data_IF_128934375033
#
_entry.id   IF_128934375033
#
_cell.length_a   1.000
_cell.length_b   1.000
_cell.length_c   1.000
_cell.angle_alpha   90.00
_cell.angle_beta   90.00
_cell.angle_gamma   90.00
#
_symmetry.space_group_name_H-M   'P 1'
#
loop_
_entity.id
_entity.type
_entity.pdbx_description
1 polymer ?
#
# COMPACT_ATOMS: atom_id res chain seq x y z
N UNK A 1 75.37 -31.65 -0.80
CA UNK A 1 74.89 -31.83 -2.08
C UNK A 1 73.30 -32.25 -1.46
N UNK A 2 72.45 -31.00 -0.20
CA UNK A 2 71.18 -31.67 -0.30
C UNK A 2 70.23 -30.66 -1.27
N UNK A 3 68.99 -31.68 -1.80
CA UNK A 3 68.40 -30.88 -2.68
C UNK A 3 67.60 -30.37 -2.12
N UNK A 4 66.89 -29.33 -2.30
CA UNK A 4 65.86 -28.32 -1.62
C UNK A 4 64.65 -28.93 -2.43
N UNK A 5 64.27 -28.98 -1.70
CA UNK A 5 62.13 -29.64 -1.87
C UNK A 5 61.46 -28.28 -2.68
N UNK A 6 61.20 -28.29 -3.82
CA UNK A 6 60.64 -27.15 -4.25
C UNK A 6 59.05 -27.15 -3.18
N UNK A 7 58.77 -26.11 -2.12
CA UNK A 7 57.38 -26.29 -2.04
C UNK A 7 56.80 -25.99 -2.69
N UNK A 8 55.71 -26.99 -3.25
CA UNK A 8 54.14 -26.77 -3.96
C UNK A 8 53.71 -25.22 -3.60
N UNK A 9 53.25 -24.32 -4.33
CA UNK A 9 52.49 -23.75 -3.83
C UNK A 9 50.79 -24.07 -3.81
N UNK A 10 50.51 -24.31 -2.26
CA UNK A 10 49.31 -24.11 -1.91
C UNK A 10 48.23 -23.49 -2.61
N UNK A 11 46.84 -24.13 -3.26
CA UNK A 11 46.02 -23.75 -3.94
C UNK A 11 45.05 -22.79 -3.12
N UNK A 12 45.25 -21.50 -3.30
CA UNK A 12 45.39 -20.41 -2.25
C UNK A 12 44.42 -20.10 -2.18
N UNK A 13 42.82 -20.66 -2.01
CA UNK A 13 41.43 -20.34 -1.90
C UNK A 13 40.91 -20.39 -0.35
N UNK A 14 40.79 -19.87 0.35
CA UNK A 14 40.21 -19.91 1.56
C UNK A 14 38.91 -20.37 1.47
N UNK A 15 38.55 -20.67 2.44
CA UNK A 15 37.00 -21.61 2.74
C UNK A 15 36.72 -21.35 3.93
N UNK A 16 35.02 -20.61 4.07
CA UNK A 16 34.33 -20.06 4.97
C UNK A 16 34.01 -21.42 5.72
N UNK A 17 33.92 -20.99 7.28
CA UNK A 17 33.59 -22.16 8.29
C UNK A 17 32.31 -22.38 8.27
N UNK A 18 32.02 -23.38 8.80
CA UNK A 18 30.40 -23.89 8.92
C UNK A 18 29.56 -23.04 9.65
N UNK A 19 30.38 -22.33 11.02
CA UNK A 19 29.72 -21.41 11.44
C UNK A 19 29.06 -19.93 10.94
N UNK A 20 30.01 -19.60 10.22
CA UNK A 20 29.97 -18.21 9.41
C UNK A 20 28.79 -18.44 8.47
N UNK A 21 28.87 -19.64 7.77
CA UNK A 21 28.00 -19.86 6.59
C UNK A 21 26.55 -20.05 6.98
N UNK A 22 26.48 -20.55 8.18
CA UNK A 22 25.40 -20.65 9.21
C UNK A 22 24.85 -19.40 9.36
N UNK A 23 25.88 -18.15 10.24
CA UNK A 23 25.81 -17.17 10.22
C UNK A 23 24.66 -16.01 9.10
N UNK A 24 25.62 -16.16 7.93
CA UNK A 24 24.73 -15.93 6.75
C UNK A 24 23.78 -15.77 6.27
N UNK A 25 23.80 -17.61 6.81
CA UNK A 25 22.11 -18.19 6.11
C UNK A 25 20.89 -17.86 6.93
N UNK A 26 21.18 -17.24 8.36
CA UNK A 26 20.12 -16.77 9.25
C UNK A 26 19.98 -15.35 8.92
N UNK A 27 21.54 -14.56 8.57
CA UNK A 27 21.49 -13.20 8.67
C UNK A 27 20.47 -12.47 7.23
N UNK A 28 20.58 -13.90 6.50
CA UNK A 28 19.64 -13.40 5.25
C UNK A 28 18.40 -14.61 4.85
N UNK A 29 18.20 -14.69 6.18
CA UNK A 29 16.36 -15.32 5.99
C UNK A 29 16.18 -16.58 5.10
N UNK A 30 17.60 -17.28 4.86
CA UNK A 30 17.34 -18.45 3.45
C UNK A 30 17.02 -17.76 2.33
N UNK A 31 17.23 -16.08 1.62
CA UNK A 31 16.52 -15.78 0.79
C UNK A 31 18.11 -15.17 -0.54
N UNK A 32 18.08 -15.53 -1.45
CA UNK A 32 19.15 -14.88 -2.27
C UNK A 32 18.97 -13.46 -2.45
N UNK A 33 20.41 -12.81 -2.07
CA UNK A 33 20.22 -11.36 -1.68
C UNK A 33 20.22 -10.14 -2.93
N UNK A 34 20.66 -11.47 -4.13
CA UNK A 34 20.38 -10.26 -5.34
C UNK A 34 19.13 -10.16 -5.92
N UNK A 35 18.36 -11.32 -6.08
CA UNK A 35 16.72 -11.78 -6.28
C UNK A 35 15.61 -12.21 -6.05
N UNK A 36 16.04 -12.47 -4.16
CA UNK A 36 14.75 -12.28 -3.63
C UNK A 36 14.39 -14.50 -3.32
N UNK A 37 14.53 -15.07 -4.74
CA UNK A 37 14.55 -15.89 -3.85
C UNK A 37 14.62 -16.98 -2.91
N UNK A 38 13.50 -17.50 -2.46
CA UNK A 38 13.40 -19.06 -1.41
C UNK A 38 14.64 -19.67 -1.32
N UNK A 39 15.92 -20.06 -0.70
CA UNK A 39 16.29 -20.69 -1.03
C UNK A 39 16.45 -22.27 0.02
N UNK A 40 15.48 -22.14 1.22
CA UNK A 40 14.96 -23.06 1.99
C UNK A 40 14.36 -24.01 1.44
N UNK A 41 13.29 -23.76 0.43
CA UNK A 41 12.35 -24.18 -0.46
C UNK A 41 12.24 -24.91 -1.99
N UNK A 42 11.91 -25.98 -2.40
CA UNK A 42 11.74 -26.10 -3.76
C UNK A 42 10.52 -26.27 -3.90
N UNK A 43 9.68 -25.20 -4.59
CA UNK A 43 8.13 -25.46 -5.09
C UNK A 43 8.27 -26.63 -6.25
N UNK A 44 9.42 -26.84 -7.12
CA UNK A 44 8.80 -27.55 -8.29
C UNK A 44 8.63 -29.12 -7.48
N UNK A 45 9.42 -29.47 -6.69
CA UNK A 45 9.59 -30.36 -5.96
C UNK A 45 9.14 -30.87 -4.95
N UNK A 46 8.39 -29.77 -3.98
CA UNK A 46 7.53 -29.27 -3.00
C UNK A 46 8.07 -30.25 -1.60
N UNK A 47 9.20 -29.94 -1.66
CA UNK A 47 10.23 -30.18 -0.25
C UNK A 47 11.10 -29.29 -0.45
N UNK A 48 11.64 -28.97 1.86
CA UNK A 48 12.54 -28.31 1.49
C UNK A 48 13.89 -28.60 1.22
N UNK A 49 14.50 -27.25 0.98
CA UNK A 49 16.02 -27.78 0.13
C UNK A 49 17.02 -26.72 0.67
N UNK A 50 18.47 -27.09 0.80
CA UNK A 50 19.51 -25.80 1.11
C UNK A 50 20.33 -25.82 -0.55
N UNK A 51 20.02 -25.09 -0.92
CA UNK A 51 20.46 -24.94 -2.78
C UNK A 51 21.45 -23.77 -2.67
N UNK A 52 21.28 -22.55 -1.80
CA UNK A 52 21.95 -21.40 -1.45
C UNK A 52 23.39 -21.79 -1.31
N UNK A 53 24.43 -20.72 -1.99
CA UNK A 53 25.61 -20.01 -2.15
C UNK A 53 26.18 -19.39 -1.54
N UNK A 54 27.03 -19.28 0.03
CA UNK A 54 27.49 -18.51 0.45
C UNK A 54 28.96 -18.10 -0.19
N UNK A 55 28.84 -16.89 -1.01
CA UNK A 55 30.05 -16.43 -1.78
C UNK A 55 29.90 -15.12 -1.46
N UNK A 56 31.72 -15.21 -1.91
CA UNK A 56 32.18 -13.90 -1.21
C UNK A 56 32.51 -12.40 -2.27
N UNK A 57 32.05 -11.55 -1.48
CA UNK A 57 32.14 -10.15 -2.23
C UNK A 57 33.61 -9.40 -2.94
N UNK A 58 34.72 -9.49 -1.95
CA UNK A 58 36.02 -9.76 -2.04
C UNK A 58 36.18 -11.12 -2.30
N UNK A 59 37.00 -11.60 -3.25
CA UNK A 59 37.65 -13.09 -3.46
C UNK A 59 38.72 -14.04 -2.51
N UNK A 60 37.93 -14.79 -1.96
CA UNK A 60 38.84 -15.41 -1.12
C UNK A 60 40.39 -16.29 -1.31
N UNK A 61 40.81 -15.19 -2.57
CA UNK A 61 41.78 -15.31 -3.00
C UNK A 61 42.45 -14.58 -4.28
N UNK A 62 43.62 -14.17 -4.76
CA UNK A 62 44.13 -12.79 -5.24
C UNK A 62 43.36 -12.98 -6.62
N UNK A 63 43.29 -14.06 -6.88
CA UNK A 63 43.17 -14.68 -8.68
C UNK A 63 41.52 -14.78 -8.64
N UNK A 64 40.88 -14.25 -7.95
CA UNK A 64 39.38 -14.53 -7.88
C UNK A 64 38.94 -13.07 -8.44
N UNK A 65 37.72 -13.08 -8.89
CA UNK A 65 36.78 -12.52 -9.34
C UNK A 65 36.76 -10.98 -8.39
N UNK A 66 37.19 -9.53 -9.41
CA UNK A 66 37.45 -8.52 -8.21
C UNK A 66 38.50 -9.18 -7.51
N UNK A 67 39.18 -9.62 -7.61
CA UNK A 67 40.98 -9.60 -6.32
C UNK A 67 41.36 -8.19 -6.57
N UNK A 68 42.06 -7.59 -5.03
CA UNK A 68 42.73 -6.32 -5.19
C UNK A 68 44.30 -7.28 -4.52
N UNK A 69 45.23 -6.09 -4.99
CA UNK A 69 46.62 -6.58 -4.15
C UNK A 69 46.77 -6.39 -2.72
N UNK A 70 45.53 -5.39 -1.97
CA UNK A 70 45.28 -4.59 -0.76
C UNK A 70 44.69 -5.87 -0.31
N UNK A 71 43.99 -6.45 -0.54
CA UNK A 71 43.23 -7.44 0.53
C UNK A 71 43.64 -8.77 0.90
N UNK A 72 43.36 -8.73 2.51
CA UNK A 72 43.59 -10.11 2.63
C UNK A 72 42.46 -10.97 2.48
N UNK A 73 42.62 -11.88 1.72
CA UNK A 73 41.49 -12.95 1.59
C UNK A 73 41.44 -13.89 3.19
N UNK A 74 42.52 -13.86 3.48
CA UNK A 74 42.70 -14.93 5.06
C UNK A 74 41.57 -14.35 6.03
N UNK A 75 42.23 -13.06 6.53
CA UNK A 75 41.29 -12.69 7.43
C UNK A 75 39.75 -12.28 6.64
N UNK A 76 39.45 -11.87 5.77
CA UNK A 76 37.94 -11.71 5.38
C UNK A 76 37.13 -13.21 5.06
N UNK A 77 37.82 -13.83 4.82
CA UNK A 77 37.38 -15.37 4.36
C UNK A 77 36.02 -15.61 5.43
N UNK A 78 36.04 -15.28 6.69
CA UNK A 78 35.05 -15.59 7.96
C UNK A 78 34.21 -14.50 7.95
N UNK A 79 34.56 -13.47 7.40
CA UNK A 79 33.88 -12.03 7.87
C UNK A 79 32.44 -11.38 7.13
N UNK A 80 31.06 -11.54 8.02
CA UNK A 80 30.21 -12.00 7.57
C UNK A 80 29.67 -10.67 6.32
N UNK A 81 30.73 -9.52 6.65
CA UNK A 81 30.59 -8.61 5.99
C UNK A 81 30.70 -8.28 4.22
N UNK A 82 31.36 -9.39 4.19
CA UNK A 82 32.42 -9.88 2.74
C UNK A 82 31.91 -11.01 2.41
N UNK A 83 30.69 -11.65 2.91
CA UNK A 83 29.83 -12.84 2.86
C UNK A 83 28.43 -12.54 2.11
N UNK A 84 27.77 -12.97 1.23
CA UNK A 84 26.55 -12.75 0.71
C UNK A 84 26.03 -14.30 0.45
N UNK A 85 24.94 -14.01 0.44
CA UNK A 85 23.96 -15.67 -0.10
C UNK A 85 23.43 -15.41 -1.42
N UNK A 86 23.82 -16.27 -2.35
CA UNK A 86 23.37 -16.27 -3.42
C UNK A 86 22.46 -17.56 -4.10
N UNK A 87 22.11 -17.35 -5.20
CA UNK A 87 20.92 -19.06 -5.78
C UNK A 87 22.45 -18.82 -6.52
N UNK A 88 22.74 -20.26 -7.31
CA UNK A 88 23.81 -20.49 -8.03
C UNK A 88 23.43 -19.62 -9.47
N UNK A 89 22.50 -19.55 -9.65
CA UNK A 89 22.08 -18.85 -11.00
C UNK A 89 22.85 -16.80 -10.43
N UNK A 90 22.45 -16.35 -9.75
CA UNK A 90 23.58 -14.95 -9.77
C UNK A 90 24.11 -15.09 -9.02
N UNK A 91 25.01 -16.44 -8.13
CA UNK A 91 26.44 -15.97 -8.26
C UNK A 91 27.15 -16.43 -9.13
N UNK A 92 27.00 -17.41 -9.98
CA UNK A 92 27.38 -17.41 -11.38
C UNK A 92 27.49 -16.23 -12.32
N UNK A 93 26.67 -15.72 -11.97
CA UNK A 93 26.24 -13.99 -13.01
C UNK A 93 27.69 -13.43 -12.34
N UNK A 94 27.68 -12.79 -11.40
CA UNK A 94 28.27 -11.89 -10.64
C UNK A 94 30.08 -12.50 -10.57
N UNK A 95 30.64 -13.65 -10.54
CA UNK A 95 31.64 -13.91 -11.26
C UNK A 95 31.76 -13.96 -12.45
N UNK A 96 31.25 -14.14 -13.19
CA UNK A 96 30.96 -13.73 -14.78
C UNK A 96 31.46 -12.12 -15.17
N UNK A 97 31.05 -11.57 -14.40
CA UNK A 97 31.26 -10.17 -14.86
C UNK A 97 31.18 -9.37 -13.67
N UNK A 98 32.52 -9.50 -13.58
CA UNK A 98 33.12 -8.28 -12.55
C UNK A 98 33.27 -7.03 -12.53
N UNK A 99 33.41 -6.48 -13.48
CA UNK A 99 33.08 -4.99 -13.50
C UNK A 99 31.71 -4.94 -13.65
N UNK A 100 30.65 -5.32 -14.10
CA UNK A 100 29.04 -4.92 -14.05
C UNK A 100 28.86 -5.00 -12.19
N UNK A 101 29.48 -6.10 -11.40
CA UNK A 101 29.33 -6.26 -10.21
C UNK A 101 30.62 -5.60 -9.60
N UNK A 102 30.98 -4.61 -9.42
CA UNK A 102 31.91 -4.61 -8.73
C UNK A 102 31.77 -4.40 -6.85
N UNK A 103 33.15 -4.82 -6.38
CA UNK A 103 32.71 -4.70 -4.33
C UNK A 103 31.92 -3.68 -4.06
N UNK A 104 32.32 -2.52 -4.17
CA UNK A 104 31.37 -1.51 -3.87
C UNK A 104 29.73 -1.45 -4.14
N UNK A 105 29.50 -2.33 -5.19
CA UNK A 105 28.31 -2.70 -5.40
C UNK A 105 27.53 -3.29 -4.78
N UNK A 106 28.09 -4.70 -4.64
CA UNK A 106 27.67 -5.72 -4.02
C UNK A 106 28.09 -5.16 -2.22
N UNK A 107 28.73 -5.04 -2.05
CA UNK A 107 28.63 -4.16 -0.34
C UNK A 107 27.67 -3.51 -0.26
N UNK A 108 27.20 -2.62 -1.00
CA UNK A 108 25.99 -1.75 -0.73
C UNK A 108 24.26 -2.73 -0.93
N UNK A 109 24.32 -3.34 -1.93
CA UNK A 109 23.06 -4.45 -1.86
C UNK A 109 23.20 -5.55 -1.06
N UNK A 110 24.38 -6.16 -0.25
CA UNK A 110 24.19 -6.52 0.86
C UNK A 110 23.91 -6.04 2.37
N UNK A 111 24.51 -4.81 2.39
CA UNK A 111 24.21 -3.80 3.67
C UNK A 111 22.35 -3.73 3.37
N UNK A 112 21.70 -3.28 2.64
CA UNK A 112 20.66 -2.88 1.94
C UNK A 112 19.61 -3.96 2.29
N UNK A 113 20.26 -5.55 1.73
CA UNK A 113 19.49 -6.22 2.11
C UNK A 113 19.23 -6.82 3.90
N UNK A 114 20.59 -6.77 4.44
CA UNK A 114 20.45 -7.00 6.13
C UNK A 114 19.75 -6.21 6.77
N UNK A 115 19.87 -4.80 6.24
CA UNK A 115 18.79 -3.85 6.97
C UNK A 115 17.56 -3.90 6.93
N UNK A 116 17.39 -4.28 5.62
CA UNK A 116 15.59 -4.43 5.25
C UNK A 116 15.18 -5.99 6.38
N UNK A 117 15.62 -7.07 6.68
CA UNK A 117 16.00 -8.16 7.09
C UNK A 117 15.91 -8.07 8.60
N UNK A 118 16.73 -6.91 9.65
CA UNK A 118 16.96 -6.33 10.31
C UNK A 118 15.48 -5.64 10.85
N UNK A 119 15.31 -4.76 10.16
CA UNK A 119 13.57 -4.20 10.45
C UNK A 119 12.67 -4.93 10.60
N UNK A 120 12.40 -6.12 9.69
CA UNK A 120 11.11 -6.60 9.73
C UNK A 120 11.67 -7.35 11.01
N UNK A 121 12.88 -8.24 11.14
CA UNK A 121 12.99 -8.66 12.25
C UNK A 121 12.51 -8.16 13.86
N UNK A 122 13.04 -6.76 13.72
CA UNK A 122 13.00 -5.82 15.18
C UNK A 122 11.52 -4.90 15.07
N UNK A 123 10.24 -5.13 14.47
CA UNK A 123 9.24 -4.74 14.38
C UNK A 123 8.44 -5.99 14.51
N UNK A 124 8.31 -7.24 15.26
CA UNK A 124 7.43 -8.51 15.41
C UNK A 124 6.25 -7.70 15.95
N UNK A 125 5.93 -6.60 16.52
CA UNK A 125 4.29 -6.38 17.33
C UNK A 125 3.91 -4.91 16.15
N UNK A 126 4.56 -4.76 15.01
CA UNK A 126 3.70 -3.71 14.12
C UNK A 126 2.08 -4.55 13.59
N UNK A 127 1.76 -4.94 14.43
CA UNK A 127 -0.08 -5.40 14.14
C UNK A 127 -0.17 -6.48 12.44
N UNK A 128 -0.99 -7.11 12.56
CA UNK A 128 -1.33 -8.02 11.59
C UNK A 128 -2.32 -7.57 11.05
N UNK A 129 -2.36 -7.34 9.77
CA UNK A 129 -3.59 -6.71 8.78
C UNK A 129 -3.97 -7.31 7.51
N UNK A 130 -4.90 -8.01 7.07
CA UNK A 130 -5.65 -8.29 5.99
C UNK A 130 -5.34 -7.51 4.88
N UNK A 131 -4.74 -7.35 3.69
CA UNK A 131 -4.44 -6.85 2.28
C UNK A 131 -5.66 -6.45 1.35
N UNK A 132 -6.31 -5.34 1.70
CA UNK A 132 -7.89 -5.60 0.66
C UNK A 132 -7.08 -4.50 -0.83
N UNK A 133 -7.02 -4.82 -1.74
CA UNK A 133 -6.79 -4.19 -3.05
C UNK A 133 -8.70 -3.96 -3.74
N UNK A 134 -8.58 -2.58 -3.89
CA UNK A 134 -9.87 -2.25 -4.59
C UNK A 134 -10.30 -1.65 -5.53
N UNK A 135 -10.10 -2.11 -6.99
CA UNK A 135 -9.96 -1.14 -8.10
C UNK A 135 -11.24 -1.49 -9.49
N UNK A 136 -11.59 -0.18 -9.98
CA UNK A 136 -12.59 -0.81 -11.16
C UNK A 136 -11.78 -0.53 -12.52
N UNK A 137 -12.23 -1.59 -13.28
CA UNK A 137 -11.79 -1.34 -14.68
C UNK A 137 -11.85 -0.52 -15.92
N UNK A 138 -12.67 0.63 -15.24
CA UNK A 138 -13.11 1.49 -16.46
C UNK A 138 -11.83 2.97 -16.38
N UNK A 139 -11.06 2.35 -16.06
CA UNK A 139 -9.79 3.36 -16.27
C UNK A 139 -8.92 3.20 -17.26
N UNK A 140 -8.63 4.56 -18.25
CA UNK A 140 -8.42 4.40 -19.35
C UNK A 140 -6.17 3.67 -19.63
N UNK A 141 -5.69 3.98 -18.16
CA UNK A 141 -4.50 3.09 -18.01
C UNK A 141 -4.80 2.01 -16.93
N UNK A 142 -4.30 1.02 -17.06
CA UNK A 142 -4.08 -0.37 -16.66
C UNK A 142 -3.60 -0.13 -15.55
N UNK A 143 -3.93 0.39 -14.33
CA UNK A 143 -3.06 0.82 -12.96
C UNK A 143 -3.63 -0.44 -12.05
N UNK A 144 -3.43 -1.68 -12.48
CA UNK A 144 -3.56 -2.61 -11.58
C UNK A 144 -2.58 -2.90 -10.36
N UNK A 145 -3.10 -2.46 -9.22
CA UNK A 145 -1.99 -2.53 -7.88
C UNK A 145 -1.79 -3.86 -7.61
N UNK A 146 -0.46 -4.84 -7.98
CA UNK A 146 -0.28 -5.46 -7.52
C UNK A 146 -0.18 -6.12 -6.03
N UNK A 147 -0.94 -7.32 -5.32
CA UNK A 147 -0.42 -7.61 -4.13
C UNK A 147 0.76 -7.30 -3.53
N UNK A 148 1.72 -7.56 -4.15
CA UNK A 148 3.45 -7.29 -3.85
C UNK A 148 3.63 -6.06 -3.15
N UNK A 149 2.82 -5.06 -4.35
CA UNK A 149 3.25 -3.56 -3.90
C UNK A 149 2.46 -3.33 -2.81
N UNK A 150 1.34 -3.75 -2.53
CA UNK A 150 0.64 -3.61 -0.81
C UNK A 150 1.57 -4.06 0.29
N UNK A 151 2.11 -5.48 0.14
CA UNK A 151 2.68 -5.83 1.19
C UNK A 151 4.21 -5.58 1.09
N UNK A 152 4.70 -5.07 0.30
CA UNK A 152 6.01 -3.91 0.46
C UNK A 152 5.60 -2.64 1.30
N UNK A 153 4.24 -1.87 0.70
CA UNK A 153 4.12 -0.83 1.51
C UNK A 153 4.12 -1.18 3.24
N UNK A 154 3.08 -2.18 3.50
CA UNK A 154 2.97 -2.67 4.35
C UNK A 154 3.74 -2.79 5.38
N UNK A 155 4.82 -4.20 4.88
CA UNK A 155 6.23 -3.77 5.62
C UNK A 155 6.60 -3.00 6.10
N UNK A 156 7.00 -1.97 5.11
CA UNK A 156 7.54 -0.74 5.54
C UNK A 156 6.88 0.57 6.72
N UNK A 157 5.73 -0.41 7.23
CA UNK A 157 5.12 0.43 8.43
C UNK A 157 5.03 -0.71 9.73
N UNK A 158 5.78 -1.50 9.39
CA UNK A 158 5.97 -2.76 10.24
C UNK A 158 4.95 -3.88 10.42
N UNK A 159 3.57 -3.63 9.50
CA UNK A 159 2.75 -4.69 9.38
C UNK A 159 2.91 -6.07 8.60
N UNK A 160 2.08 -6.57 9.10
CA UNK A 160 2.61 -8.28 9.06
C UNK A 160 1.39 -8.65 8.17
N UNK A 161 1.14 -9.33 6.76
CA UNK A 161 -0.19 -9.68 6.45
C UNK A 161 -0.66 -10.67 6.80
N UNK A 162 -1.61 -10.81 7.00
CA UNK A 162 -2.40 -11.95 7.93
C UNK A 162 -3.29 -12.44 6.71
N UNK A 163 -3.24 -13.55 6.02
CA UNK A 163 -3.45 -14.48 4.88
C UNK A 163 -3.59 -14.01 3.69
N UNK A 164 -4.10 -14.61 2.89
CA UNK A 164 -3.91 -13.99 1.23
C UNK A 164 -4.72 -12.74 1.29
N UNK A 165 -3.82 -11.88 0.52
CA UNK A 165 -4.74 -10.58 -0.19
C UNK A 165 -5.73 -10.59 -1.29
N UNK A 166 -6.48 -10.28 -0.32
CA UNK A 166 -8.06 -9.32 -1.21
C UNK A 166 -8.00 -8.94 -2.24
N UNK A 167 -8.56 -8.77 -3.06
CA UNK A 167 -8.33 -8.29 -4.25
C UNK A 167 -10.02 -8.29 -4.96
N UNK A 168 -10.81 -6.89 -5.00
CA UNK A 168 -11.63 -7.09 -5.35
C UNK A 168 -11.45 -5.71 -7.12
N UNK A 169 -12.16 -6.22 -8.60
CA UNK A 169 -12.60 -5.84 -9.14
C UNK A 169 -14.03 -5.30 -9.27
N UNK A 170 -14.22 -3.90 -9.53
CA UNK A 170 -15.49 -3.67 -10.00
C UNK A 170 -15.12 -3.51 -11.39
N UNK A 171 -16.58 -3.95 -12.21
CA UNK A 171 -16.92 -4.01 -13.71
C UNK A 171 -17.26 -2.65 -14.29
N UNK A 172 -16.22 -2.54 -15.36
CA UNK A 172 -16.66 -1.14 -16.14
C UNK A 172 -18.21 -1.00 -16.45
N UNK A 173 -18.64 0.19 -16.15
CA UNK A 173 -19.64 0.76 -16.56
C UNK A 173 -20.31 0.15 -17.84
N UNK A 174 -21.69 -0.37 -17.65
CA UNK A 174 -21.86 -0.62 -19.33
C UNK A 174 -22.50 0.47 -20.33
N UNK A 175 -23.09 0.00 -21.43
CA UNK A 175 -23.71 1.38 -22.42
C UNK A 175 -24.26 2.42 -21.57
N UNK A 176 -24.89 1.76 -20.88
CA UNK A 176 -25.96 2.78 -20.00
C UNK A 176 -24.99 3.71 -19.42
N UNK A 177 -23.69 3.55 -19.31
CA UNK A 177 -22.96 4.37 -18.01
C UNK A 177 -23.36 3.75 -16.67
N UNK A 178 -23.20 4.61 -15.69
CA UNK A 178 -22.98 4.71 -14.60
C UNK A 178 -24.60 4.71 -14.04
N UNK A 179 -25.26 3.94 -14.24
CA UNK A 179 -26.50 3.38 -14.26
C UNK A 179 -27.31 2.57 -12.32
N UNK A 180 -28.20 2.32 -12.52
CA UNK A 180 -28.80 2.14 -10.96
C UNK A 180 -28.58 0.91 -10.63
N UNK A 181 -28.27 0.03 -12.46
CA UNK A 181 -27.35 -1.19 -12.18
C UNK A 181 -26.28 -1.48 -11.83
N UNK A 182 -25.37 -0.74 -12.83
CA UNK A 182 -24.01 -0.56 -12.23
C UNK A 182 -23.36 -0.10 -10.45
N UNK A 183 -24.36 0.62 -10.32
CA UNK A 183 -24.24 0.85 -8.81
C UNK A 183 -24.45 -0.08 -7.65
N UNK A 184 -25.41 -1.19 -7.71
CA UNK A 184 -26.13 -2.02 -7.36
C UNK A 184 -24.89 -3.28 -7.68
N UNK A 185 -23.98 -3.55 -8.86
CA UNK A 185 -23.06 -4.47 -9.10
C UNK A 185 -22.04 -4.14 -7.60
N UNK A 186 -21.74 -2.79 -7.65
CA UNK A 186 -20.71 -2.36 -7.29
C UNK A 186 -20.68 -2.10 -5.42
N UNK A 187 -22.06 -2.29 -5.13
CA UNK A 187 -23.04 -2.60 -4.09
C UNK A 187 -22.74 -4.14 -3.40
N UNK A 188 -22.75 -4.84 -4.12
CA UNK A 188 -23.08 -6.59 -4.49
C UNK A 188 -21.55 -6.86 -3.77
N UNK A 189 -20.80 -6.49 -5.46
CA UNK A 189 -18.98 -6.97 -5.04
C UNK A 189 -18.59 -6.07 -3.32
N UNK A 190 -18.92 -4.90 -2.97
CA UNK A 190 -18.86 -4.77 -1.53
C UNK A 190 -19.40 -5.61 -0.43
N UNK A 191 -20.88 -5.53 -0.63
CA UNK A 191 -21.42 -6.10 0.62
C UNK A 191 -21.22 -7.86 0.59
N UNK A 192 -21.17 -8.29 -0.49
CA UNK A 192 -21.65 -10.13 -0.13
C UNK A 192 -19.93 -10.35 -0.65
N UNK A 193 -19.24 -9.96 -1.54
CA UNK A 193 -17.43 -10.55 -2.09
C UNK A 193 -17.24 -10.09 -0.66
N UNK A 194 -16.48 -8.88 -0.17
CA UNK A 194 -15.72 -8.30 0.56
C UNK A 194 -16.03 -8.91 2.20
N UNK A 195 -17.43 -9.20 2.41
CA UNK A 195 -17.81 -9.59 3.98
C UNK A 195 -17.87 -11.05 4.09
N UNK A 196 -18.15 -11.99 2.87
CA UNK A 196 -17.77 -13.24 2.76
C UNK A 196 -16.38 -13.26 3.03
N UNK A 197 -15.55 -12.69 2.31
CA UNK A 197 -14.13 -12.61 2.09
C UNK A 197 -13.89 -12.99 3.93
N UNK A 198 -14.31 -11.39 4.33
CA UNK A 198 -13.99 -11.72 6.05
C UNK A 198 -14.30 -12.50 6.66
N UNK A 199 -15.56 -12.74 6.65
CA UNK A 199 -16.02 -13.43 7.77
C UNK A 199 -15.26 -15.15 7.42
N UNK A 200 -14.56 -15.54 6.68
CA UNK A 200 -14.08 -16.56 6.08
C UNK A 200 -12.64 -16.77 6.91
N UNK A 201 -12.12 -15.20 7.10
CA UNK A 201 -10.85 -14.78 7.90
C UNK A 201 -11.10 -14.41 9.03
N UNK A 202 -11.60 -14.06 9.63
CA UNK A 202 -12.36 -13.44 10.99
C UNK A 202 -12.41 -14.61 12.01
N UNK A 203 -11.84 -14.90 13.13
CA UNK A 203 -11.35 -15.81 14.36
C UNK A 203 -13.15 -15.94 15.05
N UNK A 204 -13.40 -17.52 15.43
CA UNK A 204 -14.23 -17.37 16.24
C UNK A 204 -14.30 -16.56 17.99
N UNK A 205 -13.13 -16.06 17.87
CA UNK A 205 -12.89 -15.15 19.00
C UNK A 205 -12.69 -14.05 19.06
N UNK A 206 -13.29 -13.03 18.24
CA UNK A 206 -13.73 -11.51 18.07
C UNK A 206 -12.54 -10.67 18.14
N UNK A 207 -11.21 -11.09 17.62
CA UNK A 207 -10.37 -9.72 17.29
C UNK A 207 -10.48 -10.34 15.51
N UNK A 208 -11.09 -9.25 15.28
CA UNK A 208 -11.22 -9.38 13.61
C UNK A 208 -10.13 -8.59 13.55
N UNK A 209 -8.82 -9.19 12.54
CA UNK A 209 -7.77 -8.30 12.03
C UNK A 209 -8.14 -7.18 11.63
N UNK A 210 -6.69 -5.90 10.88
CA UNK A 210 -6.46 -4.75 10.66
C UNK A 210 -6.78 -5.27 9.41
N UNK A 211 -7.79 -3.97 8.36
CA UNK A 211 -7.59 -3.96 7.44
C UNK A 211 -6.25 -3.36 6.75
N UNK A 212 -5.26 -3.33 5.73
CA UNK A 212 -4.41 -2.68 5.01
C UNK A 212 -5.30 -2.56 3.90
N UNK A 213 -6.24 -1.14 3.60
CA UNK A 213 -6.88 -0.76 2.37
C UNK A 213 -6.39 -0.05 1.12
N UNK A 214 -6.64 -0.19 0.03
CA UNK A 214 -6.12 0.92 -0.84
C UNK A 214 -7.03 0.47 -1.97
N UNK A 215 -7.42 1.89 -2.07
CA UNK A 215 -8.20 1.95 -3.80
C UNK A 215 -8.43 2.61 -4.33
N UNK A 216 -8.51 2.14 -5.92
CA UNK A 216 -8.37 2.96 -7.09
C UNK A 216 -9.69 2.40 -8.11
N UNK A 217 -10.55 3.23 -7.87
CA UNK A 217 -12.07 3.14 -8.10
C UNK A 217 -13.03 4.62 -8.28
N UNK A 218 -13.78 4.76 -9.12
CA UNK A 218 -14.53 6.21 -9.01
C UNK A 218 -14.83 6.57 -7.02
N UNK A 219 -14.71 8.23 -7.27
CA UNK A 219 -14.87 8.31 -5.76
C UNK A 219 -16.12 8.07 -4.56
N UNK A 220 -17.72 7.87 -5.49
CA UNK A 220 -18.91 7.32 -4.94
C UNK A 220 -18.26 5.65 -4.57
N UNK A 221 -17.96 4.90 -5.08
CA UNK A 221 -17.24 3.66 -5.02
C UNK A 221 -16.75 3.45 -3.89
N UNK A 222 -15.48 4.31 -3.56
CA UNK A 222 -14.54 4.72 -2.60
C UNK A 222 -15.25 4.71 -1.05
N UNK A 223 -16.17 5.61 -1.15
CA UNK A 223 -16.70 5.80 -0.35
C UNK A 223 -17.73 5.22 0.25
N UNK A 224 -18.80 4.24 -1.01
CA UNK A 224 -19.40 3.52 -0.19
C UNK A 224 -18.66 1.98 0.32
N UNK A 225 -17.15 1.78 -0.12
CA UNK A 225 -16.20 0.80 0.42
C UNK A 225 -15.83 0.91 2.04
N UNK A 226 -15.53 2.86 2.07
CA UNK A 226 -15.49 2.99 3.45
C UNK A 226 -16.81 3.00 4.11
N UNK A 227 -17.87 3.02 3.65
CA UNK A 227 -18.95 3.02 4.66
C UNK A 227 -19.22 1.22 5.08
N UNK A 228 -18.48 0.41 4.19
CA UNK A 228 -18.79 -0.86 4.45
C UNK A 228 -17.69 -1.36 5.51
N UNK A 229 -16.67 -1.07 5.00
CA UNK A 229 -15.52 -1.87 6.14
C UNK A 229 -15.98 -0.59 7.55
N UNK A 230 -16.24 0.17 7.85
CA UNK A 230 -16.93 0.85 8.81
C UNK A 230 -15.54 1.38 9.63
N UNK A 231 -16.21 1.18 11.02
CA UNK A 231 -15.77 1.66 12.16
C UNK A 231 -15.42 -0.09 12.97
N UNK A 232 -15.46 -0.80 12.28
CA UNK A 232 -15.66 -2.67 12.67
C UNK A 232 -14.26 -2.96 13.21
N UNK A 233 -13.37 -2.68 12.09
CA UNK A 233 -11.94 -3.04 12.07
C UNK A 233 -10.71 -2.01 11.53
N UNK A 234 -9.99 -2.23 13.07
CA UNK A 234 -9.05 -1.03 12.77
C UNK A 234 -8.58 -0.93 11.07
N UNK A 235 -8.80 0.02 10.67
CA UNK A 235 -8.52 0.43 9.14
C UNK A 235 -7.05 0.87 8.82
N UNK A 236 -6.03 0.59 7.97
CA UNK A 236 -5.37 0.93 7.40
C UNK A 236 -4.95 1.76 5.97
N UNK A 237 -5.18 2.85 5.67
CA UNK A 237 -5.90 3.12 4.04
C UNK A 237 -4.18 3.53 3.80
N UNK A 238 -3.92 2.86 2.53
CA UNK A 238 -3.28 3.32 1.80
C UNK A 238 -3.50 4.08 0.29
N UNK A 239 -2.43 5.40 -0.04
CA UNK A 239 -2.62 5.53 -0.73
C UNK A 239 -1.87 5.49 -2.18
N UNK A 240 -2.75 5.77 -3.16
CA UNK A 240 -1.65 4.73 -4.53
C UNK A 240 -1.54 6.50 -5.30
N UNK A 241 -0.02 6.48 -5.30
CA UNK A 241 0.68 7.76 -5.89
C UNK A 241 1.72 7.60 -7.64
N UNK A 242 1.59 8.46 -8.42
CA UNK A 242 1.71 8.19 -9.71
C UNK A 242 3.41 7.37 -9.45
N UNK A 243 4.05 8.65 -8.67
CA UNK A 243 5.77 7.92 -8.46
C UNK A 243 6.23 7.30 -7.82
N UNK A 244 5.67 7.36 -6.60
CA UNK A 244 6.02 6.44 -5.74
C UNK A 244 5.24 5.15 -5.28
N UNK A 245 4.17 5.16 -6.15
CA UNK A 245 3.23 4.02 -6.00
C UNK A 245 2.63 3.76 -4.77
N UNK A 246 2.44 2.43 -3.89
CA UNK A 246 1.92 2.51 -2.42
C UNK A 246 2.84 3.33 -1.52
N UNK A 247 4.16 3.61 -1.34
CA UNK A 247 5.24 4.26 -0.57
C UNK A 247 5.38 5.86 -0.49
N UNK A 248 5.23 6.64 0.64
CA UNK A 248 4.72 7.69 1.35
C UNK A 248 5.43 8.79 0.39
N UNK A 249 4.85 9.46 -0.32
CA UNK A 249 6.07 10.31 -0.96
C UNK A 249 7.06 11.03 0.06
N UNK A 250 6.60 11.42 1.46
CA UNK A 250 7.53 12.11 2.12
C UNK A 250 6.90 11.76 3.75
N UNK A 251 7.34 11.29 4.38
CA UNK A 251 6.91 10.47 5.51
C UNK A 251 6.93 11.80 6.62
N UNK A 252 7.67 12.69 6.69
CA UNK A 252 8.35 14.01 7.55
C UNK A 252 6.79 15.31 7.22
N UNK A 253 6.43 15.22 5.93
CA UNK A 253 5.68 16.24 5.37
C UNK A 253 4.39 16.78 6.76
N UNK A 254 4.31 17.61 7.12
CA UNK A 254 3.40 17.78 7.57
C UNK A 254 1.84 18.01 6.86
N UNK A 255 0.90 17.72 7.55
CA UNK A 255 -0.64 17.54 6.94
C UNK A 255 -1.00 19.58 6.39
N UNK A 256 -1.95 19.29 4.98
CA UNK A 256 -2.43 20.64 5.01
C UNK A 256 -3.50 21.35 6.11
N UNK A 257 -3.53 22.80 6.03
CA UNK A 257 -4.53 23.02 6.79
C UNK A 257 -5.73 22.82 5.71
N UNK A 258 -6.26 22.23 6.81
CA UNK A 258 -8.21 21.83 6.29
C UNK A 258 -9.10 23.21 6.67
N UNK A 259 -9.57 23.53 5.71
CA UNK A 259 -10.50 25.26 5.50
C UNK A 259 -11.81 24.25 5.73
N UNK A 260 -12.38 24.84 6.51
CA UNK A 260 -14.03 25.22 6.86
C UNK A 260 -14.51 26.16 6.70
N UNK A 261 -15.61 25.90 5.44
CA UNK A 261 -16.15 27.23 5.16
C UNK A 261 -17.51 26.88 5.34
N UNK A 262 -18.53 27.39 6.47
CA UNK A 262 -20.11 26.60 6.95
C UNK A 262 -20.77 27.20 5.98
N UNK A 263 -21.93 26.74 5.22
CA UNK A 263 -23.45 26.86 4.87
C UNK A 263 -23.84 28.53 5.28
N UNK A 264 -24.51 29.46 4.06
CA UNK A 264 -25.16 30.43 4.53
C UNK A 264 -26.26 29.96 4.95
N UNK A 265 -26.68 31.09 6.19
CA UNK A 265 -28.04 30.96 6.50
C UNK A 265 -29.68 30.87 5.33
N UNK A 266 -30.37 29.99 5.47
CA UNK A 266 -31.64 29.44 4.71
C UNK A 266 -32.11 28.56 5.21
N UNK A 267 -33.24 28.27 4.19
CA UNK A 267 -33.92 27.15 3.79
C UNK A 267 -33.53 26.00 2.47
N UNK A 268 -32.76 26.57 1.82
CA UNK A 268 -32.41 26.02 0.70
C UNK A 268 -31.85 24.21 1.16
N UNK A 269 -31.58 23.79 -0.07
CA UNK A 269 -31.03 22.05 0.10
C UNK A 269 -29.35 22.36 0.53
N UNK A 270 -29.19 21.40 1.98
CA UNK A 270 -27.69 21.63 2.11
C UNK A 270 -26.69 20.84 1.39
N UNK A 271 -25.87 21.43 0.69
CA UNK A 271 -24.80 21.20 -0.41
C UNK A 271 -23.19 20.88 0.84
N UNK A 272 -22.83 19.92 0.76
CA UNK A 272 -21.54 19.48 1.06
C UNK A 272 -20.40 19.24 0.02
N UNK A 273 -19.35 20.13 0.06
CA UNK A 273 -17.99 20.20 -1.32
C UNK A 273 -17.25 20.03 -0.49
N UNK A 274 -16.28 18.97 -1.37
CA UNK A 274 -15.22 18.77 -0.67
C UNK A 274 -14.30 18.95 -2.03
N UNK A 275 -13.44 20.03 -1.41
CA UNK A 275 -12.50 20.48 -2.51
C UNK A 275 -10.55 20.27 -2.44
N UNK A 276 -10.33 19.19 -2.20
CA UNK A 276 -9.13 19.04 -2.23
C UNK A 276 -8.53 17.96 -3.10
N UNK A 277 -8.47 17.28 -4.12
CA UNK A 277 -7.96 17.39 -4.93
C UNK A 277 -7.63 18.16 -6.58
N UNK A 278 -9.16 18.64 -6.52
CA UNK A 278 -9.61 20.07 -7.32
C UNK A 278 -10.61 21.20 -6.54
N UNK A 279 -10.60 22.28 -7.31
CA UNK A 279 -11.62 23.14 -6.87
C UNK A 279 -13.22 23.06 -7.46
N UNK A 280 -14.09 22.50 -7.23
CA UNK A 280 -15.34 22.25 -7.50
C UNK A 280 -15.79 23.83 -7.45
N UNK A 281 -16.21 24.23 -8.80
CA UNK A 281 -16.67 25.25 -9.04
C UNK A 281 -18.20 25.35 -8.51
N UNK A 282 -18.16 26.37 -8.05
CA UNK A 282 -20.07 26.65 -7.06
C UNK A 282 -21.44 26.48 -7.72
N UNK A 283 -20.85 27.21 -9.06
CA UNK A 283 -21.83 27.13 -10.64
C UNK A 283 -22.53 25.82 -10.93
N UNK A 284 -21.68 24.71 -10.89
CA UNK A 284 -21.82 23.51 -11.07
C UNK A 284 -22.38 22.85 -10.49
N UNK A 285 -22.30 23.14 -8.62
CA UNK A 285 -23.04 22.26 -7.59
C UNK A 285 -24.41 23.23 -7.94
N UNK A 286 -24.69 24.27 -8.03
CA UNK A 286 -25.97 25.05 -8.38
C UNK A 286 -26.67 24.47 -9.46
N UNK A 287 -26.06 24.18 -10.38
CA UNK A 287 -26.43 23.66 -11.50
C UNK A 287 -27.50 22.37 -11.67
N UNK A 288 -27.03 21.17 -10.75
CA UNK A 288 -27.16 20.37 -9.98
C UNK A 288 -28.29 20.17 -8.86
N UNK A 289 -28.10 21.42 -8.30
CA UNK A 289 -29.25 21.60 -7.26
C UNK A 289 -28.84 23.18 -7.14
N UNK A 290 -30.06 23.31 -7.67
CA UNK A 290 -30.52 24.99 -7.65
C UNK A 290 -31.18 24.88 -5.79
N UNK A 291 -30.48 26.42 -5.89
CA UNK A 291 -30.75 27.03 -4.07
C UNK A 291 -30.13 26.58 -3.40
N UNK A 292 -28.85 25.19 -3.31
CA UNK A 292 -28.16 25.20 -2.20
C UNK A 292 -27.24 25.92 -1.65
N UNK A 293 -27.35 25.50 -0.55
CA UNK A 293 -26.45 26.12 0.67
C UNK A 293 -25.20 25.57 0.63
N UNK A 294 -23.93 25.92 0.41
CA UNK A 294 -22.93 25.47 0.46
C UNK A 294 -21.78 25.26 1.66
N UNK A 295 -21.63 24.24 2.27
CA UNK A 295 -20.96 24.40 3.23
C UNK A 295 -19.41 23.47 2.03
N UNK A 296 -18.14 23.99 2.61
CA UNK A 296 -17.00 23.77 2.30
C UNK A 296 -15.78 23.74 2.71
N UNK A 297 -15.28 22.09 2.79
CA UNK A 297 -14.16 21.44 3.29
C UNK A 297 -13.24 21.91 2.05
N UNK A 298 -11.76 22.84 2.19
CA UNK A 298 -11.08 22.70 1.22
C UNK A 298 -9.99 22.95 1.76
N UNK A 299 -8.53 22.86 0.70
CA UNK A 299 -7.62 23.10 1.39
C UNK A 299 -6.89 24.33 0.65
N UNK A 300 -5.59 25.23 1.25
CA UNK A 300 -5.24 25.79 0.28
C UNK A 300 -4.81 26.21 -1.33
N UNK A 301 -3.90 25.09 -1.41
CA UNK A 301 -3.89 24.54 -2.93
C UNK A 301 -4.39 23.15 -2.77
N UNK A 302 -5.73 23.24 -3.73
CA UNK A 302 -5.87 21.66 -4.19
C UNK A 302 -5.01 20.78 -5.22
N UNK A 303 -4.63 19.47 -4.42
CA UNK A 303 -4.13 18.99 -5.28
C UNK A 303 -4.02 17.21 -5.18
N UNK A 304 -3.65 16.45 -6.51
CA UNK A 304 -4.25 14.89 -6.55
C UNK A 304 -2.84 14.43 -5.85
N UNK A 305 -1.71 15.29 -5.89
CA UNK A 305 -0.48 14.58 -5.20
C UNK A 305 -0.44 15.36 -3.56
N UNK A 306 -1.21 15.49 -2.49
CA UNK A 306 -1.84 16.24 -1.37
C UNK A 306 -1.60 15.03 -0.34
N UNK A 307 -1.93 14.10 -0.51
CA UNK A 307 -1.88 12.68 0.68
C UNK A 307 -0.42 11.89 0.42
N UNK A 308 0.75 12.86 1.18
CA UNK A 308 1.73 12.60 0.96
C UNK A 308 2.31 10.92 2.10
N UNK A 309 1.70 11.41 2.91
CA UNK A 309 1.61 10.38 4.16
C UNK A 309 0.58 9.96 4.79
N UNK A 310 0.45 9.20 6.00
CA UNK A 310 -0.80 8.88 6.94
C UNK A 310 -1.43 10.07 7.64
N UNK A 311 -0.67 10.27 8.00
CA UNK A 311 -1.00 11.91 8.84
C UNK A 311 -1.80 12.66 8.55
N UNK A 312 -1.95 12.74 6.95
CA UNK A 312 -3.02 13.54 6.11
C UNK A 312 -4.05 13.00 5.93
N UNK A 313 -4.32 11.72 5.90
CA UNK A 313 -5.33 10.90 5.77
C UNK A 313 -6.10 11.02 7.52
N UNK A 314 -5.38 11.21 8.51
CA UNK A 314 -6.13 11.20 10.57
C UNK A 314 -6.27 12.68 10.01
N UNK A 315 -6.31 14.19 9.67
CA UNK A 315 -5.68 15.02 9.74
C UNK A 315 -7.70 15.66 9.15
N UNK A 316 -7.71 14.58 7.84
CA UNK A 316 -8.98 14.73 6.92
C UNK A 316 -10.20 14.53 7.98
N UNK A 317 -9.73 13.37 8.35
CA UNK A 317 -10.85 12.67 9.09
C UNK A 317 -11.46 13.91 10.13
N UNK A 318 -10.40 14.06 11.52
CA UNK A 318 -10.33 14.83 12.51
C UNK A 318 -10.85 15.98 11.95
N UNK A 319 -10.51 16.76 10.76
CA UNK A 319 -11.11 18.10 10.26
C UNK A 319 -12.31 17.86 9.89
N UNK A 320 -12.84 16.67 9.20
CA UNK A 320 -14.13 16.61 8.64
C UNK A 320 -15.37 16.10 9.75
N UNK A 321 -15.20 15.26 10.11
CA UNK A 321 -16.01 14.52 11.50
C UNK A 321 -16.21 15.62 12.41
N UNK A 322 -15.99 16.87 13.33
CA UNK A 322 -16.76 17.77 13.89
C UNK A 322 -17.94 18.10 12.99
N UNK A 323 -17.37 18.79 12.01
CA UNK A 323 -18.15 19.34 10.30
C UNK A 323 -19.79 18.90 9.96
N UNK A 324 -19.37 17.11 10.16
CA UNK A 324 -20.19 16.33 9.44
C UNK A 324 -21.51 16.48 11.02
N UNK A 325 -20.96 16.46 12.32
CA UNK A 325 -22.18 16.37 12.91
C UNK A 325 -23.04 17.98 12.79
N UNK A 326 -21.75 18.96 12.82
CA UNK A 326 -22.40 20.29 13.22
C UNK A 326 -23.52 20.21 12.12
N UNK A 327 -22.89 19.68 10.53
CA UNK A 327 -24.39 19.85 9.27
C UNK A 327 -25.54 19.26 9.71
N UNK A 328 -25.65 18.15 9.98
CA UNK A 328 -26.68 17.06 10.19
C UNK A 328 -27.45 17.66 11.09
N UNK A 329 -26.69 18.74 12.55
CA UNK A 329 -27.71 18.91 13.14
C UNK A 329 -28.44 20.84 12.56
N UNK A 330 -28.27 21.04 11.11
CA UNK A 330 -28.70 22.21 10.94
C UNK A 330 -30.03 21.85 9.45
N UNK A 331 -30.29 20.05 9.45
CA UNK A 331 -31.30 20.03 8.82
C UNK A 331 -31.85 18.67 9.25
N UNK A 332 -32.64 18.04 8.68
CA UNK A 332 -33.25 16.27 8.77
C UNK A 332 -33.32 15.86 7.12
N UNK A 333 -32.72 16.72 6.52
CA UNK A 333 -32.85 16.52 5.03
C UNK A 333 -31.55 15.89 4.23
N UNK A 334 -31.63 15.21 3.74
CA UNK A 334 -30.33 14.87 2.93
C UNK A 334 -29.38 16.12 2.64
N UNK A 335 -28.01 15.42 3.02
CA UNK A 335 -27.21 16.23 2.91
C UNK A 335 -26.16 16.10 1.23
N UNK A 336 -26.09 16.59 0.45
CA UNK A 336 -25.74 16.70 -0.92
C UNK A 336 -24.50 16.65 -1.08
N UNK A 337 -23.79 15.24 -1.12
CA UNK A 337 -22.50 15.75 -1.08
C UNK A 337 -21.72 15.93 -2.88
N UNK A 338 -20.60 16.61 -2.88
CA UNK A 338 -19.84 17.03 -4.28
C UNK A 338 -19.02 17.18 -3.92
N UNK A 339 -17.90 15.92 -4.37
CA UNK A 339 -16.49 15.65 -4.33
C UNK A 339 -15.84 15.87 -4.96
N UNK A 340 -14.84 16.34 -4.97
CA UNK A 340 -13.18 16.13 -5.82
C UNK A 340 -12.00 16.01 -4.48
N UNK A 341 -11.85 14.50 -4.34
CA UNK A 341 -11.09 14.37 -3.08
C UNK A 341 -10.18 12.99 -3.61
N UNK A 342 -8.92 12.88 -2.93
CA UNK A 342 -8.08 11.70 -3.80
C UNK A 342 -8.90 10.41 -2.95
N UNK A 343 -8.50 9.36 -3.54
CA UNK A 343 -9.10 7.68 -3.65
C UNK A 343 -8.94 7.64 -1.77
N UNK A 344 -8.18 7.78 -1.11
CA UNK A 344 -7.64 7.34 0.29
C UNK A 344 -8.83 8.04 0.99
N UNK A 345 -9.09 9.39 0.47
CA UNK A 345 -9.91 10.32 1.37
C UNK A 345 -11.38 10.13 1.67
N UNK A 346 -11.68 9.49 -0.26
CA UNK A 346 -12.85 8.55 -0.41
C UNK A 346 -13.25 7.32 0.51
N UNK A 347 -12.23 6.82 0.82
CA UNK A 347 -12.31 5.62 1.35
C UNK A 347 -12.40 6.09 2.96
N UNK A 348 -12.55 7.16 3.67
CA UNK A 348 -11.99 7.69 4.65
C UNK A 348 -13.26 8.83 5.09
N UNK A 349 -13.84 9.03 3.95
CA UNK A 349 -15.21 9.72 4.27
C UNK A 349 -16.33 8.59 4.40
N UNK A 350 -16.31 7.95 3.40
CA UNK A 350 -17.14 6.56 3.51
C UNK A 350 -17.44 5.85 5.24
N UNK A 351 -16.25 5.61 5.81
CA UNK A 351 -16.30 5.18 6.88
C UNK A 351 -16.63 5.66 7.95
N UNK A 352 -15.97 7.20 7.96
CA UNK A 352 -16.86 8.63 8.77
C UNK A 352 -18.40 8.04 9.22
N UNK A 353 -18.85 8.00 8.01
CA UNK A 353 -20.59 7.88 7.97
C UNK A 353 -21.06 6.56 9.00
N UNK A 354 -20.23 5.75 8.82
CA UNK A 354 -20.61 4.63 10.32
C UNK A 354 -20.59 5.26 11.42
N UNK A 355 -20.21 6.15 12.03
CA UNK A 355 -19.70 6.71 13.30
C UNK A 355 -21.24 7.53 13.89
N UNK A 356 -22.13 6.52 14.21
CA UNK A 356 -23.33 7.21 15.42
C UNK A 356 -24.04 8.17 14.10
N UNK A 357 -23.74 8.64 12.73
CA UNK A 357 -24.25 9.57 11.90
C UNK A 357 -25.21 8.63 11.60
N UNK A 358 -26.95 8.58 11.64
CA UNK A 358 -27.75 8.03 10.78
C UNK A 358 -28.41 8.88 9.53
N UNK A 359 -27.83 10.02 9.51
CA UNK A 359 -28.19 11.27 8.18
C UNK A 359 -27.84 10.51 7.00
N UNK A 360 -29.23 10.64 6.14
CA UNK A 360 -28.49 10.20 4.58
C UNK A 360 -27.80 11.18 4.14
N UNK A 361 -27.32 10.46 2.87
CA UNK A 361 -25.58 11.74 2.27
C UNK A 361 -26.29 11.12 0.61
N UNK A 362 -26.57 11.83 -0.08
CA UNK A 362 -26.48 11.99 -1.46
C UNK A 362 -25.31 12.57 -2.32
N UNK A 363 -24.75 11.77 -2.75
CA UNK A 363 -23.25 11.97 -3.61
C UNK A 363 -23.49 11.76 -4.94
N UNK A 364 -22.62 13.12 -5.17
CA UNK A 364 -22.83 13.14 -6.70
C UNK A 364 -21.46 13.35 -7.56
N UNK A 365 -21.47 12.50 -8.46
CA UNK A 365 -20.18 12.96 -9.35
C UNK A 365 -20.58 13.20 -10.87
N UNK A 366 -18.67 13.44 -11.17
CA UNK A 366 -18.99 14.01 -12.69
C UNK A 366 -19.08 12.84 -13.53
N UNK A 367 -20.09 13.29 -14.55
CA UNK A 367 -20.35 12.33 -15.21
C UNK A 367 -20.47 12.58 -16.83
N UNK A 368 -19.16 12.17 -17.72
CA UNK A 368 -18.42 12.12 -18.35
C UNK A 368 -19.40 11.89 -19.74
N UNK A 369 -19.93 11.06 -19.79
CA UNK A 369 -21.27 10.91 -20.76
C UNK A 369 -22.20 12.00 -20.92
N UNK A 370 -22.34 13.16 -20.01
CA UNK A 370 -22.95 14.04 -19.72
C UNK A 370 -22.44 15.36 -19.18
N UNK A 371 -21.63 15.58 -20.29
CA UNK A 371 -21.06 17.11 -20.66
C UNK A 371 -19.74 17.49 -18.81
N UNK A 372 -19.23 16.29 -18.33
CA UNK A 372 -18.98 16.19 -17.63
C UNK A 372 -19.92 17.04 -16.02
N UNK A 373 -21.06 17.01 -15.97
CA UNK A 373 -21.84 17.76 -15.30
C UNK A 373 -22.04 16.42 -13.78
N UNK A 374 -22.63 17.05 -12.90
CA UNK A 374 -23.18 16.41 -11.04
C UNK A 374 -23.82 15.51 -11.98
N UNK A 375 -24.30 14.35 -11.64
CA UNK A 375 -25.31 13.44 -11.43
C UNK A 375 -25.19 12.82 -10.27
N UNK A 376 -26.44 12.54 -9.65
CA UNK A 376 -26.81 11.67 -8.01
C UNK A 376 -26.25 10.46 -8.60
N UNK A 377 -25.83 9.48 -7.75
CA UNK A 377 -24.97 8.95 -8.01
C UNK A 377 -25.62 7.49 -6.44
N UNK A 378 -25.04 7.75 -5.92
CA UNK A 378 -25.35 6.80 -4.68
C UNK A 378 -25.66 7.66 -3.53
N UNK A 379 -26.73 6.51 -2.27
CA UNK A 379 -27.28 7.33 -1.06
C UNK A 379 -26.16 6.25 0.09
N UNK A 380 -25.59 7.30 0.86
CA UNK A 380 -24.61 6.68 2.28
C UNK A 380 -25.50 7.14 3.23
N UNK A 381 -25.14 6.83 4.51
CA UNK A 381 -25.35 7.18 5.90
C UNK A 381 -26.26 6.52 6.63
N UNK A 382 -27.18 6.27 6.05
CA UNK A 382 -28.42 5.67 6.54
C UNK A 382 -28.18 4.34 6.06
N UNK A 383 -28.34 3.00 7.23
CA UNK A 383 -28.11 2.02 7.44
C UNK A 383 -29.51 1.70 7.75
N UNK A 384 -30.56 1.32 6.49
CA UNK A 384 -31.75 1.02 6.92
C UNK A 384 -31.44 -0.23 7.75
N UNK A 385 -32.32 -0.36 9.09
CA UNK A 385 -32.03 -1.93 9.84
C UNK A 385 -33.08 -2.64 9.39
N UNK A 386 -32.36 -3.57 8.53
CA UNK A 386 -32.59 -4.96 8.44
C UNK A 386 -33.17 -5.05 9.47
N UNK A 387 -34.09 -5.11 9.88
CA UNK A 387 -34.50 -6.20 11.15
C UNK A 387 -34.55 -7.63 10.89
N UNK A 388 -33.60 -7.67 12.02
CA UNK A 388 -33.30 -9.14 11.87
C UNK A 388 -33.47 -9.75 13.62
#
# INVERSE_FOLDING_TARGET
>A
MAEKEDAKPASGRFNTNDETKRIVWTQTAGHCELCGTDLTFDYRAGKPMKWGEVAHILPASPKGPRGRTDHDAEAHTNDTANLMLLCPGCHDKIDRDADGYPENDLSGLHQAYLERIRLAATTPDGGRAIPLIVQSQHFQTINDIPVRDLLTAMSAEGLTAFDQGIKIAFAAPGPRGRDTTYWQNVKDSVQYELEQQLKRRGGTYGDSPALAVVGLADIPALMMLGQSIGDRSKRLIFSFHREHLLRWPDQSAEPPAFLFTPPPDGDGPLALVLSISAQVPVRDVTDALPGARIAELSIPEPSYAMVQNRRVIHAFRDALQIRLSQLEALTPDPIHVFAAIPAALAIEFGALLTTQHQHTYLIFDRDKENQDRFTQTLQLGSVAQEAR
#
